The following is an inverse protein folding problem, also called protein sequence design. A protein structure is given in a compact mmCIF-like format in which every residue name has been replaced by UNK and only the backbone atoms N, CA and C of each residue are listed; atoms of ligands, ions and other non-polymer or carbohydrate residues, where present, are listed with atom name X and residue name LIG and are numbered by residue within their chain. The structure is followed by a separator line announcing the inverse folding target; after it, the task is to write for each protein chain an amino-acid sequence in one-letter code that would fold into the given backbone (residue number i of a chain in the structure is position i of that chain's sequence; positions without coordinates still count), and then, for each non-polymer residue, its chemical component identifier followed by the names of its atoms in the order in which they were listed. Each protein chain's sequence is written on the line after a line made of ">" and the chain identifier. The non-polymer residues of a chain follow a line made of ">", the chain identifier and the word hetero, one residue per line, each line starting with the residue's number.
data_IF_359446781744
#
_entry.id   IF_359446781744
#
_cell.length_a   1.000
_cell.length_b   1.000
_cell.length_c   1.000
_cell.angle_alpha   90.00
_cell.angle_beta   90.00
_cell.angle_gamma   90.00
#
_symmetry.space_group_name_H-M   'P 1'
#
loop_
_entity.id
_entity.type
_entity.pdbx_description
1 polymer ?
#
# COMPACT_ATOMS: atom_id res chain seq x y z
N UNK A 1 -15.09 -45.67 -41.49
CA UNK A 1 -15.07 -47.43 -41.52
C UNK A 1 -14.90 -47.59 -40.16
N UNK A 2 -15.48 -48.15 -39.32
CA UNK A 2 -15.54 -49.30 -38.09
C UNK A 2 -14.74 -48.79 -36.85
N UNK A 3 -14.88 -49.05 -35.69
CA UNK A 3 -15.58 -49.79 -35.54
C UNK A 3 -16.09 -49.66 -33.92
N UNK A 4 -16.80 -49.31 -33.17
CA UNK A 4 -17.73 -49.97 -31.54
C UNK A 4 -16.72 -51.04 -31.14
N UNK A 5 -16.61 -50.98 -29.82
CA UNK A 5 -16.32 -52.15 -29.48
C UNK A 5 -16.92 -51.86 -27.93
N UNK A 6 -18.23 -52.68 -27.83
CA UNK A 6 -18.90 -52.69 -26.38
C UNK A 6 -18.24 -53.71 -25.85
N UNK A 7 -18.03 -53.67 -24.11
CA UNK A 7 -17.60 -54.79 -23.36
C UNK A 7 -18.09 -54.42 -22.14
N UNK A 8 -18.85 -55.17 -21.65
CA UNK A 8 -19.67 -55.39 -20.39
C UNK A 8 -18.29 -55.85 -19.22
N UNK A 9 -18.55 -55.58 -18.01
CA UNK A 9 -18.50 -56.60 -16.68
C UNK A 9 -16.84 -56.45 -16.05
N UNK A 10 -17.12 -55.72 -15.19
CA UNK A 10 -16.68 -56.15 -13.86
C UNK A 10 -16.92 -55.51 -12.65
N UNK A 11 -17.57 -56.80 -11.73
CA UNK A 11 -17.96 -56.59 -10.14
C UNK A 11 -17.01 -56.24 -9.37
N UNK A 12 -17.31 -55.92 -8.03
CA UNK A 12 -17.18 -55.77 -6.90
C UNK A 12 -16.00 -54.77 -6.10
N UNK A 13 -16.18 -53.41 -5.62
CA UNK A 13 -16.05 -53.87 -4.15
C UNK A 13 -14.94 -52.46 -4.17
N UNK A 14 -15.91 -51.04 -4.01
CA UNK A 14 -14.92 -49.94 -3.70
C UNK A 14 -16.14 -48.92 -2.89
N UNK A 15 -15.68 -48.81 -1.56
CA UNK A 15 -16.26 -47.65 -0.64
C UNK A 15 -16.54 -46.19 -1.41
N UNK A 16 -17.98 -46.02 -1.26
CA UNK A 16 -18.45 -44.29 -1.51
C UNK A 16 -18.08 -43.62 -0.78
N UNK A 17 -17.29 -42.87 -1.72
CA UNK A 17 -16.83 -41.26 -1.48
C UNK A 17 -18.33 -40.25 -1.29
N UNK A 18 -18.51 -40.31 0.19
CA UNK A 18 -19.72 -39.23 0.62
C UNK A 18 -19.65 -37.39 -0.10
N UNK A 19 -19.17 -37.16 -0.60
CA UNK A 19 -19.09 -36.00 -1.48
C UNK A 19 -19.18 -35.78 -2.67
N UNK A 20 -20.18 -36.53 -3.66
CA UNK A 20 -20.12 -36.35 -5.11
C UNK A 20 -21.72 -35.18 -4.94
N UNK A 21 -21.36 -33.95 -5.33
CA UNK A 21 -22.58 -32.86 -5.29
C UNK A 21 -23.14 -33.37 -6.80
N UNK A 22 -24.34 -33.69 -7.01
CA UNK A 22 -25.35 -34.21 -8.17
C UNK A 22 -25.83 -33.14 -8.26
N UNK A 23 -25.91 -32.56 -9.55
CA UNK A 23 -26.60 -31.40 -10.64
C UNK A 23 -27.77 -31.73 -11.34
N UNK A 24 -29.05 -31.42 -10.81
CA UNK A 24 -30.24 -31.85 -11.32
C UNK A 24 -30.69 -30.52 -12.17
N UNK A 25 -31.22 -29.93 -13.20
CA UNK A 25 -31.06 -28.82 -14.39
C UNK A 25 -30.52 -27.81 -13.86
N UNK A 26 -29.53 -27.98 -13.28
CA UNK A 26 -28.03 -26.62 -13.63
C UNK A 26 -28.47 -25.97 -11.61
N UNK A 27 -29.06 -26.75 -10.92
CA UNK A 27 -29.12 -26.46 -9.17
C UNK A 27 -28.18 -27.29 -8.75
N UNK A 28 -27.39 -27.33 -7.73
CA UNK A 28 -26.54 -28.28 -6.89
C UNK A 28 -28.16 -28.83 -5.82
N UNK A 29 -28.25 -29.79 -5.37
CA UNK A 29 -29.46 -30.57 -4.23
C UNK A 29 -28.54 -31.05 -3.34
N UNK A 30 -28.47 -30.40 -1.94
CA UNK A 30 -28.19 -30.76 -0.94
C UNK A 30 -29.25 -31.70 0.15
N UNK A 31 -28.64 -33.16 0.33
CA UNK A 31 -29.26 -33.74 1.11
C UNK A 31 -28.87 -33.54 2.66
N UNK A 32 -30.36 -32.63 3.10
CA UNK A 32 -29.70 -32.94 4.74
C UNK A 32 -29.90 -34.08 5.16
N UNK A 33 -29.38 -34.64 5.78
CA UNK A 33 -29.51 -35.85 7.15
C UNK A 33 -29.98 -35.45 8.29
N UNK A 34 -31.01 -36.52 8.58
CA UNK A 34 -32.12 -36.32 9.13
C UNK A 34 -31.23 -37.21 10.46
N UNK A 35 -31.62 -36.39 11.43
CA UNK A 35 -31.52 -37.71 12.83
C UNK A 35 -31.96 -36.56 13.66
N UNK A 36 -33.25 -37.40 14.52
CA UNK A 36 -34.64 -37.44 15.36
C UNK A 36 -33.36 -37.77 16.62
N UNK A 37 -33.95 -36.95 17.45
CA UNK A 37 -34.47 -37.55 19.12
C UNK A 37 -34.05 -36.97 20.30
N UNK A 38 -34.12 -36.13 21.11
CA UNK A 38 -34.42 -36.45 22.48
C UNK A 38 -33.93 -35.49 23.76
N UNK A 39 -34.68 -34.68 23.93
CA UNK A 39 -35.09 -34.41 25.28
C UNK A 39 -34.29 -33.20 26.09
N UNK A 40 -35.55 -32.47 26.75
CA UNK A 40 -35.83 -32.19 27.94
C UNK A 40 -35.21 -30.67 28.44
N UNK A 41 -35.95 -29.91 28.19
CA UNK A 41 -36.11 -28.60 29.13
C UNK A 41 -36.43 -28.90 30.80
N UNK A 42 -35.81 -28.14 31.74
CA UNK A 42 -36.52 -27.03 32.98
C UNK A 42 -36.26 -25.45 32.61
N UNK A 43 -36.89 -25.45 33.01
CA UNK A 43 -37.82 -23.95 33.87
C UNK A 43 -36.45 -23.03 34.47
N UNK A 44 -36.91 -22.13 34.42
CA UNK A 44 -37.01 -20.57 35.13
C UNK A 44 -36.33 -20.56 36.38
N UNK A 45 -35.84 -19.39 36.23
CA UNK A 45 -35.07 -18.86 37.90
C UNK A 45 -34.91 -17.09 37.66
N UNK A 46 -35.87 -16.35 37.62
CA UNK A 46 -35.23 -15.20 38.16
C UNK A 46 -34.04 -15.30 39.03
N UNK A 47 -33.41 -13.78 39.40
CA UNK A 47 -32.79 -13.23 40.33
C UNK A 47 -32.68 -11.69 39.72
N UNK A 48 -32.83 -10.84 40.13
CA UNK A 48 -32.55 -8.83 40.06
C UNK A 48 -31.99 -9.20 41.20
N UNK A 49 -30.92 -8.08 40.45
CA UNK A 49 -30.47 -7.28 41.75
C UNK A 49 -29.62 -6.05 40.83
N UNK A 50 -29.86 -4.59 40.47
CA UNK A 50 -30.33 -3.71 41.01
C UNK A 50 -29.09 -2.70 41.33
N UNK A 51 -28.15 -2.20 40.98
CA UNK A 51 -27.87 -0.53 41.72
C UNK A 51 -27.20 0.36 40.38
N UNK A 52 -28.21 1.53 40.67
CA UNK A 52 -28.57 2.94 40.14
C UNK A 52 -27.27 3.59 40.53
N UNK A 53 -26.57 4.32 39.11
CA UNK A 53 -25.96 5.47 39.46
C UNK A 53 -26.19 6.70 38.38
N UNK A 54 -27.04 7.72 38.69
CA UNK A 54 -27.71 8.50 37.93
C UNK A 54 -26.37 9.60 38.36
N UNK A 55 -26.74 10.37 37.85
CA UNK A 55 -25.84 11.85 37.60
C UNK A 55 -26.66 13.06 36.65
N UNK A 56 -27.67 13.09 36.94
CA UNK A 56 -28.28 14.47 36.42
C UNK A 56 -27.18 15.78 36.53
N UNK A 57 -27.20 16.81 35.71
CA UNK A 57 -26.59 18.03 35.76
C UNK A 57 -27.87 18.89 35.13
N UNK A 58 -28.60 19.14 35.64
CA UNK A 58 -29.55 20.67 35.39
C UNK A 58 -28.78 21.60 35.28
N UNK A 59 -28.50 22.46 34.67
CA UNK A 59 -28.56 24.04 34.40
C UNK A 59 -30.01 24.53 34.44
N UNK A 60 -30.43 25.27 35.47
CA UNK A 60 -31.69 26.05 35.32
C UNK A 60 -30.89 27.48 35.13
N UNK A 61 -31.52 28.59 34.37
CA UNK A 61 -31.73 29.78 34.14
C UNK A 61 -32.33 30.70 35.48
N UNK A 62 -32.15 31.17 35.62
CA UNK A 62 -32.72 32.15 36.70
C UNK A 62 -32.26 33.84 36.72
N UNK A 63 -33.14 34.57 36.57
CA UNK A 63 -33.27 36.24 35.92
C UNK A 63 -33.88 36.53 37.35
N UNK A 64 -33.14 37.55 37.78
CA UNK A 64 -34.23 38.76 38.30
C UNK A 64 -32.90 40.03 38.90
N UNK A 65 -32.60 40.93 38.95
CA UNK A 65 -33.34 42.79 38.84
C UNK A 65 -32.48 42.83 40.16
N UNK A 66 -31.76 44.05 39.93
CA UNK A 66 -31.73 45.04 40.34
C UNK A 66 -30.90 45.24 42.05
N UNK A 67 -30.32 46.74 41.69
CA UNK A 67 -29.74 46.96 43.48
C UNK A 67 -28.18 47.77 43.56
N UNK A 68 -28.16 48.65 43.07
CA UNK A 68 -26.85 49.87 44.08
C UNK A 68 -25.73 49.93 44.70
N UNK A 69 -25.01 50.22 43.88
CA UNK A 69 -24.04 51.20 44.77
C UNK A 69 -22.62 50.41 45.17
N UNK A 70 -21.76 50.51 44.86
CA UNK A 70 -20.08 50.75 45.34
C UNK A 70 -19.11 51.04 44.30
N UNK A 71 -18.78 51.77 44.53
CA UNK A 71 -17.26 52.57 43.31
C UNK A 71 -16.17 51.13 44.59
N UNK A 72 -15.65 50.46 44.00
CA UNK A 72 -14.54 49.88 45.08
C UNK A 72 -13.19 50.36 43.77
N UNK A 73 -12.25 50.61 44.54
CA UNK A 73 -11.00 50.61 44.33
C UNK A 73 -10.20 50.37 42.70
N UNK A 74 -9.39 50.66 41.92
CA UNK A 74 -8.65 50.03 40.84
C UNK A 74 -7.53 49.68 41.04
N UNK A 75 -7.17 48.44 41.70
CA UNK A 75 -6.10 47.85 41.93
C UNK A 75 -5.41 47.10 40.39
N UNK A 76 -4.06 48.27 40.67
CA UNK A 76 -3.04 47.64 39.44
C UNK A 76 -2.52 46.32 39.71
N UNK A 77 -2.80 45.43 38.83
CA UNK A 77 -2.46 44.47 38.56
C UNK A 77 -0.76 44.46 38.87
N UNK A 78 -0.39 43.79 39.69
CA UNK A 78 1.22 43.15 39.54
C UNK A 78 1.33 42.45 38.50
N UNK A 79 2.55 42.19 37.80
CA UNK A 79 2.69 41.75 36.48
C UNK A 79 3.64 41.00 37.45
N UNK A 80 3.00 39.28 37.62
CA UNK A 80 3.50 38.18 38.04
C UNK A 80 4.65 37.55 37.24
N UNK A 81 5.91 37.69 37.76
CA UNK A 81 6.94 37.24 37.04
C UNK A 81 6.76 35.55 37.09
N UNK A 82 6.05 34.71 37.72
CA UNK A 82 5.53 33.50 37.72
C UNK A 82 5.02 32.82 36.74
N UNK A 83 4.45 33.81 35.78
CA UNK A 83 3.47 33.70 34.76
C UNK A 83 4.40 33.65 33.02
N UNK A 84 5.52 34.39 33.60
CA UNK A 84 6.37 34.37 32.15
C UNK A 84 7.26 33.42 32.18
N UNK A 85 7.63 32.47 33.58
CA UNK A 85 8.43 31.73 33.59
C UNK A 85 7.76 30.10 33.23
N UNK A 86 6.32 30.40 33.34
CA UNK A 86 5.63 29.29 33.02
C UNK A 86 4.99 28.90 30.81
N UNK A 87 4.89 29.83 31.26
CA UNK A 87 5.17 29.97 29.38
C UNK A 87 6.38 30.00 28.88
N UNK A 88 7.33 30.31 29.08
CA UNK A 88 8.63 29.89 28.45
C UNK A 88 8.96 28.35 28.89
N UNK A 89 8.64 28.02 29.82
CA UNK A 89 9.02 26.39 30.21
C UNK A 89 7.68 26.11 29.52
N UNK A 90 6.80 26.22 29.21
CA UNK A 90 5.59 25.57 28.03
C UNK A 90 6.29 25.78 26.74
N UNK A 91 7.27 26.71 26.27
CA UNK A 91 7.62 26.77 24.98
C UNK A 91 8.61 26.07 24.71
N UNK A 92 9.54 25.84 26.01
CA UNK A 92 10.81 25.06 25.91
C UNK A 92 10.33 23.41 25.72
N UNK A 93 9.58 22.93 26.36
CA UNK A 93 9.06 21.55 26.22
C UNK A 93 8.38 21.32 25.21
N UNK A 94 7.37 22.30 24.22
CA UNK A 94 7.23 22.33 22.94
C UNK A 94 8.10 22.05 21.73
N UNK A 95 9.42 22.86 22.24
CA UNK A 95 9.84 22.57 21.30
C UNK A 95 10.32 21.57 21.11
N UNK A 96 11.21 21.30 22.94
CA UNK A 96 11.85 19.49 23.26
C UNK A 96 10.91 18.27 22.65
N UNK A 97 9.46 18.70 22.51
CA UNK A 97 8.54 17.81 21.94
C UNK A 97 8.24 17.67 20.48
N UNK A 98 8.61 18.73 19.76
CA UNK A 98 8.95 18.98 18.28
C UNK A 98 10.31 18.26 18.16
N UNK A 99 11.15 18.62 18.95
CA UNK A 99 12.68 18.00 18.48
C UNK A 99 12.48 16.71 18.75
N UNK A 100 12.19 16.25 19.96
CA UNK A 100 11.63 14.43 19.62
C UNK A 100 11.07 14.24 18.80
N UNK A 101 10.04 14.80 18.24
CA UNK A 101 8.84 13.94 17.13
C UNK A 101 9.67 13.96 15.74
N UNK A 102 10.31 14.89 15.68
CA UNK A 102 11.82 14.74 14.10
C UNK A 102 12.72 13.99 14.60
N UNK A 103 13.00 13.58 16.13
CA UNK A 103 14.01 12.42 15.86
C UNK A 103 13.37 11.68 15.73
N UNK A 104 12.23 11.39 16.01
CA UNK A 104 11.51 9.96 15.96
C UNK A 104 10.88 9.44 14.55
N UNK A 105 11.09 10.31 13.22
CA UNK A 105 10.59 9.78 12.05
C UNK A 105 11.96 9.30 11.45
N UNK A 106 11.86 7.78 11.74
CA UNK A 106 12.47 6.54 10.64
C UNK A 106 13.10 7.23 8.56
N UNK A 107 12.21 7.97 8.80
CA UNK A 107 11.60 7.98 7.81
C UNK A 107 12.41 9.60 6.66
N UNK A 108 12.47 10.02 8.32
CA UNK A 108 13.52 11.37 7.62
C UNK A 108 15.14 11.13 7.81
N UNK A 109 15.84 10.32 8.03
CA UNK A 109 16.79 9.55 7.98
C UNK A 109 16.94 8.77 6.60
N UNK A 110 15.44 8.11 6.43
CA UNK A 110 15.72 7.11 4.78
C UNK A 110 15.76 8.19 3.78
N UNK A 111 15.61 9.97 4.07
CA UNK A 111 15.19 10.64 2.88
C UNK A 111 16.18 11.56 2.82
N UNK A 112 17.25 11.62 3.70
CA UNK A 112 18.87 11.89 3.77
C UNK A 112 20.26 10.92 3.10
N UNK A 113 19.81 9.71 2.54
CA UNK A 113 20.58 8.54 2.39
C UNK A 113 20.36 8.96 0.72
N UNK A 114 21.65 8.90 0.10
CA UNK A 114 21.83 9.24 -1.20
C UNK A 114 21.08 8.19 -2.08
N UNK A 115 20.57 9.09 -2.92
CA UNK A 115 19.56 7.58 -4.08
C UNK A 115 20.49 6.79 -4.82
N UNK A 116 20.30 5.28 -4.63
CA UNK A 116 21.51 4.44 -5.24
C UNK A 116 20.72 3.64 -5.98
N UNK A 117 20.96 3.20 -7.23
CA UNK A 117 20.35 2.00 -7.90
C UNK A 117 21.48 1.46 -8.04
N UNK A 118 21.23 -0.21 -7.19
CA UNK A 118 22.17 -0.96 -6.68
C UNK A 118 22.08 -2.10 -8.52
N UNK A 119 23.22 -2.86 -8.80
CA UNK A 119 22.82 -3.83 -9.29
C UNK A 119 23.18 -3.64 -10.95
N UNK A 120 23.29 -4.56 -11.83
CA UNK A 120 23.86 -4.89 -13.09
C UNK A 120 22.35 -4.61 -13.86
N UNK A 121 21.18 -5.26 -13.70
CA UNK A 121 19.96 -5.31 -14.48
C UNK A 121 19.36 -3.52 -14.18
N UNK A 122 19.08 -3.18 -12.91
CA UNK A 122 18.91 -1.89 -12.56
C UNK A 122 19.50 -0.66 -12.94
N UNK A 123 20.66 -0.82 -12.80
CA UNK A 123 21.42 0.33 -13.74
C UNK A 123 21.38 0.36 -14.89
N UNK A 124 21.45 -0.61 -15.44
CA UNK A 124 21.37 -0.75 -17.22
C UNK A 124 19.71 -0.45 -17.44
N UNK A 125 18.69 -0.43 -16.80
CA UNK A 125 17.49 0.17 -17.20
C UNK A 125 17.43 1.49 -16.83
N UNK A 126 18.08 2.04 -15.55
CA UNK A 126 18.03 3.19 -15.57
C UNK A 126 18.80 4.41 -16.63
N UNK A 127 19.92 3.79 -17.02
CA UNK A 127 20.49 4.24 -18.57
C UNK A 127 19.41 4.53 -19.40
N UNK A 128 19.01 3.40 -19.90
CA UNK A 128 18.00 3.24 -20.73
C UNK A 128 16.77 4.05 -20.91
N UNK A 129 16.20 4.27 -19.54
CA UNK A 129 14.93 5.42 -19.37
C UNK A 129 15.07 6.72 -19.21
N UNK A 130 16.26 7.36 -19.86
CA UNK A 130 16.49 8.40 -19.86
C UNK A 130 17.10 8.58 -18.30
N UNK A 131 16.51 8.41 -17.03
CA UNK A 131 16.65 8.70 -16.15
C UNK A 131 18.21 9.80 -15.76
N UNK A 132 17.86 11.24 -15.03
CA UNK A 132 18.65 11.63 -14.51
C UNK A 132 19.88 11.12 -13.30
N UNK A 133 21.07 10.70 -13.82
CA UNK A 133 22.36 9.93 -13.34
C UNK A 133 23.70 10.49 -12.89
N UNK A 134 24.31 11.59 -11.72
CA UNK A 134 24.83 11.99 -11.27
C UNK A 134 25.88 11.32 -12.11
N UNK A 135 26.66 10.04 -11.74
CA UNK A 135 27.46 9.24 -12.15
C UNK A 135 27.16 7.59 -11.49
N UNK A 136 28.07 7.03 -12.14
CA UNK A 136 27.58 5.21 -11.78
C UNK A 136 29.54 4.79 -11.40
N UNK A 137 29.58 4.03 -10.49
CA UNK A 137 30.50 3.68 -9.63
C UNK A 137 30.78 2.38 -10.30
N UNK A 138 31.88 1.89 -10.68
CA UNK A 138 32.21 0.37 -10.91
C UNK A 138 33.12 0.13 -10.13
N UNK A 139 33.07 -1.30 -9.82
CA UNK A 139 34.29 -2.53 -9.60
C UNK A 139 35.49 -1.52 -10.56
N UNK A 140 36.97 -2.34 -10.24
CA UNK A 140 38.12 -2.36 -11.60
C UNK A 140 38.16 -3.41 -12.08
N UNK A 141 37.43 -4.96 -11.60
CA UNK A 141 37.00 -6.03 -12.56
C UNK A 141 36.21 -6.01 -13.19
N UNK A 142 36.57 -5.48 -14.15
CA UNK A 142 34.93 -5.31 -15.51
C UNK A 142 34.84 -6.18 -16.22
N UNK A 143 33.88 -7.10 -16.13
CA UNK A 143 33.52 -8.20 -16.93
C UNK A 143 32.74 -7.89 -18.49
N UNK A 144 32.23 -9.17 -19.02
CA UNK A 144 31.36 -8.61 -20.37
C UNK A 144 30.14 -7.27 -19.78
N UNK A 145 29.32 -7.98 -19.20
CA UNK A 145 28.48 -7.43 -18.91
C UNK A 145 28.07 -5.87 -18.03
N UNK A 146 29.11 -5.70 -17.76
CA UNK A 146 29.83 -4.35 -16.92
C UNK A 146 29.91 -3.38 -18.09
N UNK A 147 30.75 -4.21 -18.97
CA UNK A 147 31.14 -3.23 -19.82
C UNK A 147 30.44 -3.02 -20.89
N UNK A 148 29.46 -3.62 -21.25
CA UNK A 148 28.40 -2.95 -21.78
C UNK A 148 27.47 -1.91 -21.01
N UNK A 149 27.43 -2.26 -20.02
CA UNK A 149 26.80 -1.10 -19.08
C UNK A 149 27.45 0.20 -19.00
N UNK A 150 28.67 -0.22 -18.74
CA UNK A 150 29.55 1.19 -19.33
C UNK A 150 29.79 2.19 -20.21
N UNK A 151 29.62 1.13 -21.79
CA UNK A 151 29.42 1.64 -22.69
C UNK A 151 27.95 2.61 -23.06
N UNK A 152 27.02 1.88 -22.51
CA UNK A 152 25.70 2.24 -22.64
C UNK A 152 25.70 3.60 -22.03
N UNK A 153 26.32 3.42 -20.61
CA UNK A 153 26.66 4.98 -19.85
C UNK A 153 27.66 5.96 -20.76
N UNK A 154 28.30 6.03 -21.06
CA UNK A 154 29.18 6.64 -22.30
C UNK A 154 28.82 7.52 -22.90
N UNK A 155 27.84 6.60 -23.70
CA UNK A 155 26.82 7.02 -24.76
C UNK A 155 25.70 8.23 -24.82
N UNK A 156 25.41 7.78 -23.66
CA UNK A 156 24.60 8.72 -22.71
C UNK A 156 25.15 9.97 -21.75
N UNK A 157 26.27 10.27 -22.18
CA UNK A 157 27.54 11.59 -21.10
C UNK A 157 27.14 10.78 -20.01
N UNK A 158 27.00 10.32 -18.98
CA UNK A 158 27.03 9.65 -17.81
C UNK A 158 28.27 9.40 -17.48
N UNK A 159 29.03 10.07 -16.12
CA UNK A 159 29.97 9.84 -15.90
C UNK A 159 29.93 8.51 -14.92
N UNK A 160 31.60 7.67 -15.06
CA UNK A 160 31.64 6.48 -14.85
C UNK A 160 33.05 6.43 -14.31
N UNK A 161 32.82 6.33 -12.82
CA UNK A 161 34.39 6.31 -12.00
C UNK A 161 34.86 5.07 -11.54
N UNK A 162 35.69 4.44 -11.68
CA UNK A 162 35.91 3.22 -11.00
C UNK A 162 36.63 3.38 -9.97
N UNK A 163 35.90 2.76 -8.95
CA UNK A 163 36.20 2.37 -7.38
C UNK A 163 36.72 0.89 -6.77
N UNK A 164 37.33 0.96 -5.52
CA UNK A 164 37.42 -0.74 -4.98
C UNK A 164 35.89 -1.16 -4.79
N UNK A 165 35.60 -2.41 -4.23
CA UNK A 165 34.91 -3.20 -3.92
C UNK A 165 34.48 -2.80 -2.71
N UNK A 166 35.31 -2.45 -1.76
CA UNK A 166 34.80 -2.52 -0.46
C UNK A 166 34.59 -0.69 -0.22
N UNK A 167 34.47 0.20 -0.91
CA UNK A 167 33.71 1.32 -1.56
C UNK A 167 32.30 0.82 -1.58
N UNK A 168 32.29 0.34 -2.75
CA UNK A 168 30.76 -0.23 -3.20
C UNK A 168 30.00 -0.87 -2.18
N UNK A 169 30.64 -1.91 -0.92
CA UNK A 169 30.11 -2.14 -0.13
C UNK A 169 29.66 -1.27 0.62
N UNK A 170 30.96 -0.42 1.41
CA UNK A 170 30.68 0.60 2.50
C UNK A 170 28.99 1.78 1.98
N UNK A 171 29.14 2.02 0.62
CA UNK A 171 28.21 2.58 0.09
C UNK A 171 26.95 1.64 0.12
N UNK A 172 27.10 0.79 0.11
CA UNK A 172 25.81 0.06 0.39
C UNK A 172 25.39 -1.00 1.28
N UNK A 173 26.06 -0.48 2.36
CA UNK A 173 25.84 -1.03 4.01
C UNK A 173 24.09 -0.96 4.19
N UNK A 174 23.99 0.24 4.38
CA UNK A 174 22.95 0.80 4.74
C UNK A 174 21.56 0.03 4.34
N UNK A 175 21.57 -0.72 3.22
CA UNK A 175 21.01 -1.36 2.02
C UNK A 175 20.91 -2.40 2.43
N UNK A 176 21.53 -3.49 2.79
CA UNK A 176 22.05 -4.63 3.51
C UNK A 176 20.99 -5.49 4.66
N UNK A 177 21.09 -6.52 4.67
CA UNK A 177 20.47 -7.15 6.05
C UNK A 177 21.35 -7.49 6.77
N UNK A 178 20.97 -7.17 7.91
CA UNK A 178 22.14 -7.26 9.26
C UNK A 178 23.57 -7.14 8.94
N UNK A 179 24.32 -7.34 8.86
CA UNK A 179 25.99 -7.04 8.55
C UNK A 179 26.59 -7.42 7.34
N UNK A 180 25.70 -7.73 6.04
CA UNK A 180 25.87 -7.96 4.61
C UNK A 180 24.97 -6.64 4.28
N UNK A 181 26.11 -6.39 3.77
CA UNK A 181 26.07 -5.17 2.30
C UNK A 181 24.91 -5.55 1.36
N UNK A 182 24.33 -4.25 0.73
CA UNK A 182 23.55 -4.51 -0.20
C UNK A 182 24.06 -5.30 -1.75
N UNK A 183 23.63 -5.76 -2.15
CA UNK A 183 23.96 -6.82 -3.16
C UNK A 183 24.24 -5.90 -4.56
N UNK A 184 25.63 -5.27 -4.95
CA UNK A 184 25.42 -4.21 -5.60
C UNK A 184 26.24 -4.63 -7.02
N UNK A 185 26.40 -6.15 -7.08
CA UNK A 185 26.85 -6.76 -8.47
C UNK A 185 28.11 -6.62 -9.20
N UNK A 186 29.18 -5.49 -7.89
CA UNK A 186 29.86 -4.57 -9.39
C UNK A 186 29.86 -3.04 -9.51
N UNK A 187 28.67 -2.79 -9.41
CA UNK A 187 28.25 -1.46 -10.62
C UNK A 187 26.98 -0.84 -9.30
N UNK A 188 26.60 0.70 -9.09
CA UNK A 188 25.97 1.41 -8.31
C UNK A 188 26.04 2.97 -9.02
N UNK A 189 25.03 3.37 -9.29
CA UNK A 189 24.24 4.42 -9.63
C UNK A 189 24.14 5.40 -8.85
N UNK A 190 25.00 7.03 -8.48
CA UNK A 190 24.22 7.85 -7.54
C UNK A 190 23.14 8.57 -8.53
N UNK A 191 22.04 8.68 -8.00
CA UNK A 191 21.03 9.56 -8.90
C UNK A 191 20.63 10.73 -7.81
N UNK A 192 19.94 11.60 -8.42
CA UNK A 192 19.02 12.53 -7.68
C UNK A 192 17.94 11.99 -7.22
N UNK A 193 17.11 11.71 -6.04
CA UNK A 193 15.89 12.00 -5.73
C UNK A 193 14.80 11.54 -6.95
N UNK A 194 13.89 10.30 -6.53
CA UNK A 194 12.35 10.55 -7.39
C UNK A 194 11.87 11.52 -7.64
N UNK A 195 11.55 11.90 -9.03
CA UNK A 195 10.61 12.96 -9.17
C UNK A 195 9.19 12.54 -8.99
N UNK A 196 8.64 12.96 -8.03
CA UNK A 196 7.30 12.17 -7.63
C UNK A 196 6.23 13.30 -8.69
N UNK A 197 5.51 12.69 -9.58
CA UNK A 197 4.40 13.68 -10.29
C UNK A 197 3.59 14.35 -9.62
N UNK A 198 2.53 14.64 -10.33
CA UNK A 198 0.84 15.02 -10.05
C UNK A 198 0.01 13.90 -10.28
N UNK A 199 -1.10 13.75 -9.96
CA UNK A 199 -2.21 13.24 -10.22
C UNK A 199 -2.37 13.15 -11.96
N UNK A 200 -2.30 14.45 -11.96
CA UNK A 200 -3.18 14.96 -13.23
C UNK A 200 -2.14 14.36 -14.41
N UNK A 201 -0.58 14.30 -14.33
CA UNK A 201 0.15 14.13 -15.15
C UNK A 201 -0.07 12.55 -15.41
N UNK A 202 -0.20 11.85 -14.60
CA UNK A 202 -0.99 10.14 -14.41
C UNK A 202 -2.15 9.78 -15.69
N UNK A 203 -3.06 11.25 -15.29
CA UNK A 203 -4.43 10.83 -15.96
C UNK A 203 -3.78 11.75 -17.83
N UNK A 204 -2.61 12.38 -17.60
CA UNK A 204 -2.15 13.37 -18.81
C UNK A 204 -1.83 11.95 -19.88
N UNK A 205 -0.79 11.57 -19.04
CA UNK A 205 -0.22 10.15 -19.94
C UNK A 205 -1.30 8.68 -20.34
N UNK A 206 -2.29 8.45 -19.39
CA UNK A 206 -3.40 7.88 -19.78
C UNK A 206 -3.91 8.14 -21.33
N UNK A 207 -4.63 9.71 -21.38
CA UNK A 207 -4.76 9.90 -22.31
C UNK A 207 -4.26 10.24 -23.86
N UNK A 208 -3.01 10.52 -23.31
CA UNK A 208 -1.92 10.60 -24.62
C UNK A 208 -1.92 9.43 -25.51
N UNK A 209 -2.05 8.00 -24.64
CA UNK A 209 -1.59 6.91 -24.74
C UNK A 209 -3.44 5.97 -25.58
N UNK A 210 -4.38 6.98 -25.56
CA UNK A 210 -6.01 6.84 -25.90
C UNK A 210 -6.05 5.75 -24.68
N UNK A 211 -5.94 4.98 -23.79
CA UNK A 211 -6.42 4.28 -22.69
C UNK A 211 -6.82 4.77 -21.61
N UNK A 212 -7.76 3.83 -21.07
CA UNK A 212 -8.58 4.27 -19.95
C UNK A 212 -7.28 4.05 -18.77
N UNK A 213 -7.47 5.61 -17.78
CA UNK A 213 -7.13 5.49 -16.53
C UNK A 213 -7.17 4.32 -15.88
N UNK A 214 -5.43 3.58 -15.20
CA UNK A 214 -5.69 2.62 -14.48
C UNK A 214 -4.64 3.10 -13.41
N UNK A 215 -5.43 3.56 -11.96
CA UNK A 215 -4.08 4.12 -11.41
C UNK A 215 -4.39 2.99 -9.54
N UNK A 216 -3.42 3.05 -8.95
CA UNK A 216 -3.00 2.37 -8.10
C UNK A 216 -2.93 3.15 -7.00
N UNK A 217 -3.54 2.83 -5.48
CA UNK A 217 -3.24 3.84 -4.41
C UNK A 217 -2.84 2.83 -3.58
N UNK A 218 -1.93 3.07 -2.57
CA UNK A 218 -1.76 2.09 -1.74
C UNK A 218 -1.76 3.39 -0.10
N UNK A 219 -2.62 2.39 0.71
CA UNK A 219 -3.08 2.67 2.29
C UNK A 219 -2.05 2.09 3.03
N UNK A 220 -1.17 2.50 3.51
CA UNK A 220 -0.28 2.12 4.77
C UNK A 220 0.29 0.95 4.11
N UNK A 221 1.21 0.67 2.93
CA UNK A 221 2.02 0.26 2.64
C UNK A 221 3.54 0.64 3.58
N UNK A 222 3.83 0.25 4.30
CA UNK A 222 5.20 0.65 5.15
C UNK A 222 6.60 -0.43 4.66
N UNK A 223 6.42 -1.22 4.03
CA UNK A 223 7.83 -2.26 3.97
C UNK A 223 7.84 -1.55 2.31
N UNK A 224 9.22 -1.13 2.41
CA UNK A 224 9.80 -0.84 0.83
C UNK A 224 10.16 -1.60 -0.35
N UNK A 225 10.29 -3.23 0.25
CA UNK A 225 10.04 -4.58 -0.10
C UNK A 225 8.75 -4.51 -1.33
N UNK A 226 7.81 -4.17 -0.41
CA UNK A 226 6.09 -4.24 -0.70
C UNK A 226 5.99 -3.58 -1.98
N UNK A 227 6.44 -2.00 -1.45
CA UNK A 227 6.30 -0.72 -2.36
C UNK A 227 6.77 -1.17 -3.79
N UNK A 228 8.04 -1.68 -3.72
CA UNK A 228 8.97 -2.20 -5.09
C UNK A 228 8.48 -2.69 -5.75
N UNK A 229 7.70 -4.18 -5.22
CA UNK A 229 7.20 -4.94 -5.63
C UNK A 229 5.54 -4.72 -6.75
N UNK A 230 5.02 -3.81 -5.71
CA UNK A 230 3.76 -3.36 -6.31
C UNK A 230 3.79 -2.60 -7.30
N UNK A 231 4.96 -1.75 -7.46
CA UNK A 231 5.35 -0.58 -8.25
C UNK A 231 5.96 -1.16 -9.76
N UNK A 232 6.01 -2.47 -9.61
CA UNK A 232 7.28 -3.38 -10.50
C UNK A 232 6.10 -3.87 -11.38
N UNK A 233 5.01 -4.87 -10.40
CA UNK A 233 3.68 -5.51 -10.96
C UNK A 233 2.81 -4.28 -11.73
N UNK A 234 2.62 -3.04 -11.10
CA UNK A 234 2.05 -2.25 -11.85
C UNK A 234 2.48 -1.74 -13.56
N UNK A 235 3.33 -1.71 -13.60
CA UNK A 235 4.15 -1.29 -14.60
C UNK A 235 3.95 -2.17 -15.72
N UNK A 236 4.40 -3.58 -14.90
CA UNK A 236 3.63 -4.31 -15.56
C UNK A 236 2.45 -5.11 -16.35
N UNK A 237 1.23 -4.89 -14.98
CA UNK A 237 -0.05 -4.76 -15.45
C UNK A 237 -0.23 -3.06 -16.67
N UNK A 238 0.36 -2.51 -16.98
CA UNK A 238 0.51 -1.12 -18.03
C UNK A 238 -1.04 -0.10 -16.89
N UNK A 239 -0.60 -0.02 -15.60
CA UNK A 239 -0.75 0.69 -14.73
C UNK A 239 -0.26 2.07 -15.23
N UNK A 240 -1.42 3.60 -15.17
CA UNK A 240 -0.84 4.67 -15.41
C UNK A 240 0.31 5.72 -14.82
N UNK A 241 -0.45 4.99 -13.17
CA UNK A 241 0.23 5.62 -12.07
C UNK A 241 0.24 4.66 -10.53
N UNK A 242 1.25 5.05 -10.21
CA UNK A 242 0.91 4.92 -8.43
C UNK A 242 0.80 5.96 -7.40
N UNK A 243 -0.30 6.09 -6.76
CA UNK A 243 -0.25 6.71 -5.63
C UNK A 243 -0.12 6.42 -4.40
N UNK A 244 0.98 6.97 -3.48
CA UNK A 244 0.97 6.91 -1.92
C UNK A 244 1.20 8.11 -1.29
N UNK A 245 0.59 7.89 -0.07
CA UNK A 245 0.55 8.99 1.39
C UNK A 245 1.82 9.70 1.17
N UNK A 246 2.09 10.71 2.04
CA UNK A 246 3.11 11.47 2.79
C UNK A 246 3.77 11.12 3.83
N UNK A 247 2.77 10.60 4.61
CA UNK A 247 2.91 9.73 6.11
C UNK A 247 2.69 8.28 6.35
N UNK A 248 2.91 7.44 6.96
CA UNK A 248 2.78 6.41 7.43
C UNK A 248 2.66 5.23 6.31
N UNK A 249 3.90 5.41 5.23
CA UNK A 249 4.23 4.48 4.04
C UNK A 249 5.40 5.12 3.96
N UNK A 250 5.78 3.37 3.08
CA UNK A 250 7.74 3.99 2.97
C UNK A 250 7.02 4.82 1.71
N UNK A 251 8.78 5.22 1.89
CA UNK A 251 8.85 6.37 0.33
C UNK A 251 9.68 5.21 -0.46
N UNK A 252 9.79 6.28 -2.00
CA UNK A 252 10.69 5.07 -3.03
C UNK A 252 12.26 5.42 -2.32
N UNK A 253 12.50 4.56 -1.93
CA UNK A 253 13.80 4.15 -1.08
C UNK A 253 14.96 3.50 -2.08
N UNK A 254 15.84 3.70 -2.05
CA UNK A 254 17.17 2.92 -2.59
C UNK A 254 16.51 1.07 -2.55
N UNK A 255 15.98 0.42 -1.23
CA UNK A 255 15.31 -0.51 -0.89
C UNK A 255 14.50 -0.87 -1.82
N UNK A 256 13.06 0.14 -2.23
CA UNK A 256 12.32 -0.06 -2.79
C UNK A 256 12.43 -0.44 -4.72
N UNK A 257 13.52 0.85 -4.77
CA UNK A 257 13.97 0.41 -6.07
C UNK A 257 14.71 -0.67 -6.38
N UNK A 258 15.64 -1.21 -5.56
CA UNK A 258 15.75 -2.39 -5.75
C UNK A 258 15.21 -3.65 -5.90
N UNK A 259 13.81 -3.50 -4.64
CA UNK A 259 13.46 -4.56 -5.72
C UNK A 259 12.16 -4.35 -6.48
N UNK A 260 11.67 -2.85 -6.70
CA UNK A 260 11.31 -2.95 -8.41
C UNK A 260 12.39 -3.56 -9.87
N UNK A 261 13.44 -3.90 -9.31
CA UNK A 261 14.59 -4.78 -10.29
C UNK A 261 14.06 -3.47 -11.78
N UNK A 262 14.48 -2.20 -11.35
CA UNK A 262 13.97 -0.97 -12.33
C UNK A 262 12.75 -0.77 -12.97
N UNK A 263 11.90 -1.48 -12.48
CA UNK A 263 10.68 -0.94 -12.94
C UNK A 263 10.30 0.70 -12.65
N UNK A 264 10.28 0.97 -11.62
CA UNK A 264 10.64 2.48 -11.31
C UNK A 264 11.10 3.63 -12.16
N UNK A 265 11.71 3.22 -12.79
CA UNK A 265 11.81 3.76 -14.33
C UNK A 265 10.94 4.23 -14.95
N UNK A 266 9.73 3.35 -15.27
CA UNK A 266 9.10 3.65 -16.19
C UNK A 266 8.00 4.30 -14.92
N UNK A 267 7.95 4.10 -14.02
CA UNK A 267 6.63 4.05 -12.66
C UNK A 267 6.21 5.61 -12.98
N UNK A 268 5.07 6.42 -12.49
CA UNK A 268 4.64 8.08 -12.54
C UNK A 268 4.58 7.68 -11.36
N UNK A 269 5.28 7.93 -10.39
CA UNK A 269 4.45 7.80 -8.09
C UNK A 269 4.19 9.27 -8.21
N UNK A 270 2.91 9.46 -7.56
CA UNK A 270 2.40 10.54 -7.00
C UNK A 270 2.66 10.42 -5.27
N UNK A 271 3.07 11.39 -4.75
CA UNK A 271 3.10 11.56 -3.38
C UNK A 271 2.32 12.10 -2.49
N UNK A 272 0.86 11.83 -1.85
CA UNK A 272 -0.31 12.64 -1.59
C UNK A 272 -0.36 13.03 -0.25
N UNK A 273 -1.12 14.11 0.03
CA UNK A 273 -0.87 14.78 1.58
C UNK A 273 -2.08 13.56 1.87
N UNK A 274 -3.16 13.38 1.51
CA UNK A 274 -4.79 12.68 2.14
C UNK A 274 -4.98 11.95 0.65
N UNK A 275 -5.27 10.15 1.06
CA UNK A 275 -5.89 9.98 -0.19
C UNK A 275 -6.98 9.68 -0.71
N UNK A 276 -8.07 10.46 0.75
CA UNK A 276 -9.49 10.01 0.93
C UNK A 276 -9.73 11.38 -0.65
N UNK A 277 -8.98 12.61 -0.48
CA UNK A 277 -9.27 13.65 -1.36
C UNK A 277 -8.35 12.99 -2.75
N UNK A 278 -7.54 12.23 -2.80
CA UNK A 278 -6.99 12.20 -3.85
C UNK A 278 -7.51 11.10 -4.57
N UNK A 279 -8.88 10.32 -3.74
CA UNK A 279 -9.65 9.23 -4.40
C UNK A 279 -11.03 10.56 -4.64
N UNK A 280 -11.36 11.39 -4.08
CA UNK A 280 -12.42 12.09 -4.86
C UNK A 280 -12.10 13.00 -5.90
N UNK A 281 -10.82 13.17 -6.32
CA UNK A 281 -10.17 13.95 -7.68
C UNK A 281 -10.69 12.71 -8.45
N UNK A 282 -10.32 11.50 -8.37
CA UNK A 282 -10.17 10.62 -9.33
C UNK A 282 -11.61 10.56 -9.75
N UNK A 283 -12.30 10.42 -8.82
CA UNK A 283 -13.84 10.40 -8.95
C UNK A 283 -14.51 11.39 -9.86
N UNK A 284 -14.11 12.96 -9.66
CA UNK A 284 -14.45 13.72 -10.50
C UNK A 284 -13.72 13.71 -11.87
N UNK A 285 -12.91 12.41 -12.13
CA UNK A 285 -11.98 12.37 -13.42
C UNK A 285 -13.09 11.10 -13.66
N UNK A 286 -14.02 10.48 -13.53
CA UNK A 286 -14.44 9.58 -14.05
C UNK A 286 -13.82 8.41 -13.81
N UNK A 287 -12.84 8.06 -12.59
CA UNK A 287 -12.85 6.55 -12.41
C UNK A 287 -13.40 6.07 -11.54
N UNK A 288 -13.83 4.79 -11.59
CA UNK A 288 -14.42 4.14 -10.39
C UNK A 288 -13.34 3.64 -9.80
N UNK A 289 -13.60 3.19 -7.87
CA UNK A 289 -12.51 3.24 -6.92
C UNK A 289 -13.15 1.75 -6.46
N UNK A 290 -12.27 0.83 -6.96
CA UNK A 290 -12.15 -0.62 -6.19
C UNK A 290 -10.87 -0.59 -4.69
N UNK A 291 -11.42 -1.04 -3.72
CA UNK A 291 -10.96 -1.56 -2.70
C UNK A 291 -10.68 -3.22 -2.65
N UNK A 292 -9.07 -3.14 -2.24
CA UNK A 292 -9.40 -4.62 -2.39
C UNK A 292 -9.17 -5.06 -0.70
N UNK A 293 -10.59 -5.55 -0.19
CA UNK A 293 -10.66 -6.14 0.70
C UNK A 293 -11.59 -7.61 0.84
N UNK A 294 -11.41 -8.28 1.92
CA UNK A 294 -11.82 -10.03 2.56
C UNK A 294 -13.39 -9.89 1.68
N UNK A 295 -13.53 -8.96 2.62
CA UNK A 295 -15.27 -8.58 2.19
C UNK A 295 -16.49 -8.52 1.22
N UNK A 296 -15.13 -8.04 0.00
CA UNK A 296 -15.67 -7.55 -1.61
C UNK A 296 -16.17 -8.72 -2.00
N UNK A 297 -16.93 -7.97 -3.29
CA UNK A 297 -16.94 -9.68 -4.23
C UNK A 297 -15.82 -10.41 -4.58
N UNK A 298 -15.70 -11.72 -5.01
CA UNK A 298 -14.67 -12.05 -5.86
C UNK A 298 -14.58 -11.86 -6.71
N UNK A 299 -13.41 -11.28 -7.12
CA UNK A 299 -12.44 -10.51 -8.29
C UNK A 299 -13.55 -11.05 -9.71
N UNK A 300 -13.52 -12.45 -10.03
CA UNK A 300 -14.30 -13.40 -10.85
C UNK A 300 -15.17 -12.44 -11.36
N UNK A 301 -16.09 -12.16 -10.06
CA UNK A 301 -17.40 -11.49 -10.35
C UNK A 301 -17.73 -10.10 -10.21
N UNK A 302 -16.73 -9.25 -9.90
CA UNK A 302 -16.84 -7.89 -9.35
C UNK A 302 -16.35 -7.56 -11.01
N UNK A 303 -16.99 -6.47 -10.98
CA UNK A 303 -16.50 -5.72 -12.47
C UNK A 303 -15.89 -4.61 -12.26
N UNK A 304 -14.36 -4.93 -12.82
CA UNK A 304 -13.16 -3.87 -12.76
C UNK A 304 -12.56 -3.43 -14.04
N UNK A 305 -13.16 -3.70 -15.09
CA UNK A 305 -13.31 -2.87 -16.36
C UNK A 305 -12.91 -1.89 -16.54
N UNK A 306 -12.53 -0.93 -17.52
CA UNK A 306 -12.95 0.20 -18.03
C UNK A 306 -11.74 1.36 -17.00
N UNK A 307 -12.18 2.63 -16.71
CA UNK A 307 -11.50 3.40 -15.69
C UNK A 307 -11.10 3.15 -14.38
N UNK A 308 -10.46 2.77 -13.53
CA UNK A 308 -10.32 2.25 -12.33
C UNK A 308 -8.95 2.77 -11.40
N UNK A 309 -9.05 3.02 -10.32
CA UNK A 309 -8.18 2.82 -9.41
C UNK A 309 -8.56 2.13 -8.32
N UNK A 310 -7.60 1.40 -7.94
CA UNK A 310 -7.33 0.33 -7.21
C UNK A 310 -6.51 0.52 -6.12
N UNK A 311 -7.24 0.29 -4.87
CA UNK A 311 -7.03 0.82 -3.52
C UNK A 311 -6.50 -0.40 -2.83
N UNK A 312 -5.52 -0.56 -2.35
CA UNK A 312 -4.50 -1.53 -2.17
C UNK A 312 -4.44 -1.54 -0.09
N UNK A 313 -4.37 -1.98 0.79
CA UNK A 313 -4.10 -1.60 2.48
C UNK A 313 -2.80 -2.68 2.59
N UNK A 314 -2.60 -2.33 4.10
CA UNK A 314 -1.20 -2.70 4.72
C UNK A 314 -1.90 -4.10 4.74
N UNK A 315 -0.77 -5.29 4.90
CA UNK A 315 -1.05 -6.42 5.47
C UNK A 315 -1.87 -6.60 6.59
N UNK A 316 -1.40 -5.82 7.79
CA UNK A 316 -2.43 -6.20 9.24
C UNK A 316 -4.05 -5.81 8.91
N UNK A 317 -3.68 -4.49 8.85
CA UNK A 317 -4.77 -3.60 9.02
C UNK A 317 -6.33 -3.40 7.90
N UNK A 318 -5.10 -3.70 6.91
CA UNK A 318 -5.96 -3.27 4.88
C UNK A 318 -6.02 -2.40 5.03
N UNK A 319 -7.82 -1.68 3.81
CA UNK A 319 -7.42 -0.52 3.94
C UNK A 319 -8.13 0.21 5.24
N UNK A 320 -7.70 1.25 5.59
CA UNK A 320 -8.25 2.18 6.41
C UNK A 320 -9.32 2.24 6.39
N UNK A 321 -10.21 2.68 7.21
CA UNK A 321 -11.67 2.82 7.24
C UNK A 321 -11.89 4.25 6.42
N UNK A 322 -11.90 4.79 6.25
CA UNK A 322 -12.17 6.33 5.72
C UNK A 322 -11.81 5.93 4.54
N UNK A 323 -10.65 5.42 3.93
CA UNK A 323 -10.58 5.29 2.34
C UNK A 323 -11.69 4.29 1.81
N UNK A 324 -11.63 3.00 2.59
CA UNK A 324 -13.04 2.11 2.40
C UNK A 324 -13.87 2.86 2.55
N UNK A 325 -14.93 3.79 2.93
CA UNK A 325 -15.78 4.10 3.24
C UNK A 325 -15.78 5.21 1.71
N UNK A 326 -15.00 5.46 1.03
CA UNK A 326 -14.58 6.19 -0.15
C UNK A 326 -14.31 5.12 -1.34
N UNK A 327 -14.20 3.96 -0.86
CA UNK A 327 -14.28 3.14 -2.27
C UNK A 327 -15.87 2.93 -2.98
N UNK A 328 -15.86 3.08 -3.93
CA UNK A 328 -17.21 2.66 -4.72
C UNK A 328 -17.62 1.13 -4.73
N UNK A 329 -17.04 0.40 -4.24
CA UNK A 329 -17.05 -0.96 -4.40
C UNK A 329 -15.88 -1.89 -3.73
N UNK A 330 -15.96 -3.47 -2.99
CA UNK A 330 -14.90 -4.24 -2.84
C UNK A 330 -14.55 -5.02 -3.49
N UNK A 331 -13.03 -5.29 -3.50
CA UNK A 331 -13.35 -6.95 -4.59
C UNK A 331 -12.08 -7.59 -3.54
N UNK A 332 -12.47 -9.41 -3.78
CA UNK A 332 -11.88 -9.86 -2.68
C UNK A 332 -11.05 -10.99 -3.81
N UNK A 333 -9.84 -11.57 -3.40
CA UNK A 333 -9.14 -13.01 -3.80
C UNK A 333 -9.89 -13.68 -3.02
N UNK A 334 -10.52 -14.86 -3.38
CA UNK A 334 -10.93 -15.63 -2.82
C UNK A 334 -9.76 -16.79 -2.41
N UNK A 335 -10.21 -17.05 -0.99
CA UNK A 335 -9.04 -18.01 -0.57
C UNK A 335 -9.79 -19.16 -0.08
N UNK A 336 -8.76 -20.53 -0.79
CA UNK A 336 -9.13 -21.63 -0.54
C UNK A 336 -8.33 -22.64 0.77
N UNK A 337 -7.95 -21.97 1.17
CA UNK A 337 -6.90 -22.88 1.85
C UNK A 337 -7.41 -22.31 3.63
N UNK A 338 -6.33 -22.32 4.55
CA UNK A 338 -6.68 -22.00 5.76
C UNK A 338 -6.05 -20.66 6.19
N UNK A 339 -5.80 -20.32 5.67
CA UNK A 339 -4.67 -18.84 5.77
C UNK A 339 -5.68 -18.02 4.51
N UNK A 340 -6.32 -16.86 5.72
CA UNK A 340 -6.84 -16.40 5.09
C UNK A 340 -6.45 -14.91 4.55
N UNK A 341 -4.98 -14.59 3.86
CA UNK A 341 -4.31 -13.04 3.46
C UNK A 341 -3.46 -13.63 2.87
N UNK A 342 -3.01 -12.72 1.73
CA UNK A 342 -1.56 -12.58 0.99
C UNK A 342 -0.63 -11.49 1.21
N UNK A 343 0.27 -11.63 1.24
CA UNK A 343 1.31 -10.28 1.19
C UNK A 343 0.86 -9.57 -0.07
N UNK A 344 0.72 -8.51 0.86
CA UNK A 344 0.22 -6.85 -0.38
C UNK A 344 0.17 -7.03 -1.36
N UNK A 345 1.89 -6.95 -1.91
CA UNK A 345 2.05 -7.53 -2.90
C UNK A 345 1.57 -8.15 -4.06
N UNK A 346 1.68 -9.41 -3.69
CA UNK A 346 0.87 -10.21 -4.27
C UNK A 346 -0.38 -10.28 -4.37
N UNK A 347 -1.17 -10.07 -3.41
CA UNK A 347 -2.54 -9.60 -3.50
C UNK A 347 -2.57 -8.29 -4.95
N UNK A 348 -2.42 -7.36 -4.62
CA UNK A 348 -2.17 -6.24 -5.87
C UNK A 348 -1.64 -6.75 -7.24
N UNK A 349 -0.80 -7.66 -7.51
CA UNK A 349 -0.54 -8.15 -8.63
C UNK A 349 -1.46 -8.99 -8.95
N UNK A 350 -2.43 -9.78 -8.33
CA UNK A 350 -3.47 -10.70 -8.31
C UNK A 350 -4.38 -9.85 -9.22
N UNK A 351 -4.85 -8.94 -8.65
CA UNK A 351 -6.41 -8.03 -9.05
C UNK A 351 -5.81 -6.81 -10.21
N UNK A 352 -4.52 -6.49 -10.07
CA UNK A 352 -3.96 -5.70 -11.28
C UNK A 352 -4.23 -6.62 -12.63
N UNK A 353 -3.93 -7.58 -12.57
CA UNK A 353 -3.68 -8.72 -13.81
C UNK A 353 -5.40 -9.14 -13.94
N UNK A 354 -6.17 -9.30 -12.76
CA UNK A 354 -7.23 -9.73 -13.66
C UNK A 354 -8.21 -8.65 -14.08
N UNK A 355 -7.77 -7.15 -13.02
CA UNK A 355 -8.47 -6.14 -14.47
C UNK A 355 -7.76 -5.90 -15.65
N UNK A 356 -6.65 -6.37 -16.14
CA UNK A 356 -5.98 -6.01 -17.09
C UNK A 356 -7.40 -7.72 -17.85
N UNK A 357 -7.18 -8.73 -17.32
CA UNK A 357 -7.86 -9.94 -18.03
C UNK A 357 -9.28 -9.03 -18.44
N UNK A 358 -10.03 -8.55 -17.51
CA UNK A 358 -11.45 -8.28 -18.04
C UNK A 358 -10.92 -7.47 -19.04
N UNK A 359 -10.45 -5.75 -19.00
CA UNK A 359 -9.94 -4.92 -19.95
C UNK A 359 -10.09 -5.77 -21.63
N UNK A 360 -9.82 -6.74 -21.86
CA UNK A 360 -9.15 -7.54 -22.70
C UNK A 360 -8.09 -7.44 -23.48
N UNK A 361 -6.87 -7.86 -22.44
CA UNK A 361 -5.73 -7.91 -22.59
C UNK A 361 -5.51 -8.02 -24.71
N UNK A 362 -5.32 -7.36 -24.73
CA UNK A 362 -4.49 -7.06 -26.71
C UNK A 362 -2.95 -6.95 -26.20
N UNK A 363 -1.87 -8.13 -26.20
CA UNK A 363 -0.34 -7.37 -26.64
C UNK A 363 -0.30 -6.57 -27.77
N UNK A 364 -0.37 -5.10 -27.78
CA UNK A 364 0.39 -4.28 -28.57
C UNK A 364 1.27 -5.23 -29.43
#
# INVERSE_FOLDING_TARGET
>A
MAQYRDSRNYRRGEQRNDNEVIFRDGKPVTYASRQERGGRRPEAGEKSYGSKNSYNNHNSYNRDKDGDGERKPYYKKRDNAEGRFDRAKKEEDGIKARERQAQSNPNAEADELPYLIMGRNAVREAVRSGRSIDRILVTKDVDGSLREIINLARDNNIRVDQVSREKLDELCLPFGHGQKTGNHQGIVAKVPGIEYCEIADMLSFARERGEKPFIIILDGIEDPHNLGSIIRSAVCAGAHGVIIPRRRAASVTAAATKASAGAIEYAHVAKVANIANAIARLKDEGLWIAGADMSGTAMASARMDGALALVIGSEGDGISRLVKEKCDFLVSIPMLGPIDSLNASVAAAILMFEKRRQDGIKKG
#
